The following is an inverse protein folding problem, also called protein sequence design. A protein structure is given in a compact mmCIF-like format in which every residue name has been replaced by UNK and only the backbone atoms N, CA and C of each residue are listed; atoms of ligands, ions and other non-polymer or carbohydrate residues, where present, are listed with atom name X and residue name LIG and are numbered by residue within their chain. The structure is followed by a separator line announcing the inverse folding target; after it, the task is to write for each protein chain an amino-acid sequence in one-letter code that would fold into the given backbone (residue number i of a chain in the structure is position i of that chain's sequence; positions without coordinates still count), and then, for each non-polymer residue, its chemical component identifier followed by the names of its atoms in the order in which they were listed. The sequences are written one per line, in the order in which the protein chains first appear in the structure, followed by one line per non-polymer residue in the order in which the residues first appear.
data_IF_981247844381
#
_entry.id   IF_981247844381
#
_cell.length_a   1.000
_cell.length_b   1.000
_cell.length_c   1.000
_cell.angle_alpha   90.00
_cell.angle_beta   90.00
_cell.angle_gamma   90.00
#
_symmetry.space_group_name_H-M   'P 1'
#
loop_
_entity.id
_entity.type
_entity.pdbx_description
1 polymer ?
#
# COMPACT_ATOMS: atom_id res chain seq x y z
N UNK A 1 -0.16 -15.46 0.68
CA UNK A 1 -0.05 -14.47 -0.76
C UNK A 1 -0.87 -15.37 -1.34
N UNK A 2 -2.14 -15.18 -1.79
CA UNK A 2 -2.37 -16.13 -3.15
C UNK A 2 -2.28 -15.36 -4.37
N UNK A 3 -2.02 -16.54 -5.87
CA UNK A 3 -1.73 -15.68 -6.95
C UNK A 3 -2.14 -14.45 -7.91
N UNK A 4 -3.26 -14.18 -7.40
CA UNK A 4 -4.00 -12.47 -7.44
C UNK A 4 -3.16 -11.20 -6.65
N UNK A 5 -2.80 -11.97 -5.74
CA UNK A 5 -2.03 -10.69 -4.53
C UNK A 5 -0.76 -10.42 -4.92
N UNK A 6 -0.08 -11.05 -6.01
CA UNK A 6 1.53 -10.60 -6.77
C UNK A 6 0.89 -9.44 -8.10
N UNK A 7 -0.13 -10.25 -8.50
CA UNK A 7 -0.95 -8.97 -9.58
C UNK A 7 -1.11 -7.78 -9.07
N UNK A 8 -2.07 -7.84 -8.02
CA UNK A 8 -2.70 -7.08 -7.17
C UNK A 8 -1.08 -5.68 -6.93
N UNK A 9 -0.16 -6.34 -6.16
CA UNK A 9 1.11 -5.90 -5.63
C UNK A 9 1.69 -5.28 -6.90
N UNK A 10 2.04 -5.76 -8.17
CA UNK A 10 2.26 -5.40 -9.26
C UNK A 10 2.09 -3.86 -9.53
N UNK A 11 0.31 -4.24 -10.22
CA UNK A 11 -0.17 -2.54 -10.35
C UNK A 11 -0.19 -1.47 -9.46
N UNK A 12 -0.33 -1.76 -8.16
CA UNK A 12 0.31 -0.85 -7.17
C UNK A 12 1.63 -0.36 -7.10
N UNK A 13 2.64 -0.91 -7.39
CA UNK A 13 3.92 -0.75 -7.97
C UNK A 13 4.65 -0.30 -9.08
N UNK A 14 3.78 -0.59 -10.28
CA UNK A 14 3.51 -0.05 -11.36
C UNK A 14 2.98 1.70 -11.33
N UNK A 15 1.87 1.90 -10.15
CA UNK A 15 1.43 3.14 -10.18
C UNK A 15 2.66 3.98 -9.00
N UNK A 16 3.09 3.09 -8.33
CA UNK A 16 4.05 4.11 -7.75
C UNK A 16 5.48 4.64 -8.61
N UNK A 17 6.01 4.01 -9.48
CA UNK A 17 7.04 4.13 -10.54
C UNK A 17 6.56 5.09 -11.35
N UNK A 18 5.22 5.31 -11.50
CA UNK A 18 4.32 6.44 -12.30
C UNK A 18 4.27 7.89 -11.55
N UNK A 19 4.46 7.61 -10.87
CA UNK A 19 4.44 9.06 -9.52
C UNK A 19 5.90 9.78 -9.15
N UNK A 20 6.49 11.13 -9.61
CA UNK A 20 6.79 11.55 -9.21
C UNK A 20 7.59 11.86 -7.87
N UNK A 21 6.98 11.46 -7.11
CA UNK A 21 7.53 11.35 -5.45
C UNK A 21 7.82 10.16 -5.34
N UNK A 22 6.90 8.70 -5.29
CA UNK A 22 6.88 7.34 -4.80
C UNK A 22 7.53 6.85 -5.63
N UNK A 23 8.27 7.11 -7.02
CA UNK A 23 9.00 6.48 -7.55
C UNK A 23 10.40 6.15 -6.73
N UNK A 24 10.91 7.09 -5.82
CA UNK A 24 11.89 7.29 -5.39
C UNK A 24 11.86 6.26 -3.62
N UNK A 25 10.58 6.48 -3.36
CA UNK A 25 10.75 5.64 -2.23
C UNK A 25 11.06 4.19 -2.51
N UNK A 26 11.64 3.73 -0.99
CA UNK A 26 12.12 2.27 -0.94
C UNK A 26 10.86 0.96 -1.06
N UNK A 27 11.62 0.58 -1.53
CA UNK A 27 11.09 -1.11 -1.87
C UNK A 27 10.17 -1.71 -0.62
N UNK A 28 11.35 -1.51 0.87
CA UNK A 28 10.72 -1.42 2.05
C UNK A 28 9.51 -0.43 2.34
N UNK A 29 9.29 0.70 1.95
CA UNK A 29 8.62 1.63 2.37
C UNK A 29 7.13 0.72 1.51
N UNK A 30 6.91 0.43 -0.10
CA UNK A 30 6.57 0.32 -0.54
C UNK A 30 5.86 -1.45 0.06
N UNK A 31 6.66 -2.20 0.61
CA UNK A 31 6.13 -3.78 1.20
C UNK A 31 5.52 -3.12 2.86
N UNK A 32 6.04 -2.28 3.47
CA UNK A 32 5.34 -2.15 4.56
C UNK A 32 4.19 -1.37 4.71
N UNK A 33 3.44 -0.23 3.32
CA UNK A 33 2.31 0.29 2.81
C UNK A 33 1.43 -0.67 2.19
N UNK A 34 1.94 -1.69 1.60
CA UNK A 34 1.04 -2.12 0.20
C UNK A 34 0.30 -3.65 0.74
N UNK A 35 1.77 -4.78 1.51
CA UNK A 35 1.44 -5.83 1.61
C UNK A 35 0.53 -6.20 2.81
N UNK A 36 0.26 -5.27 4.00
CA UNK A 36 -0.86 -5.26 4.58
C UNK A 36 -2.38 -4.81 4.57
N UNK A 37 -2.48 -3.96 3.55
CA UNK A 37 -3.22 -3.50 2.85
C UNK A 37 -3.98 -4.19 2.12
N UNK A 38 -3.30 -5.34 1.16
CA UNK A 38 -3.57 -6.13 0.36
C UNK A 38 -4.47 -7.11 1.14
N UNK A 39 -3.26 -7.99 2.54
CA UNK A 39 -3.68 -8.99 3.21
C UNK A 39 -5.26 -8.81 3.70
N UNK A 40 -5.71 -7.32 3.97
CA UNK A 40 -6.70 -7.19 5.39
C UNK A 40 -7.84 -6.77 4.47
N UNK A 41 -7.47 -6.65 2.99
CA UNK A 41 -8.38 -5.99 1.64
C UNK A 41 -8.88 -4.72 2.31
N UNK A 42 -8.11 -3.41 2.26
CA UNK A 42 -8.14 -2.58 2.84
C UNK A 42 -7.65 -1.47 2.01
N UNK A 43 -7.85 -1.57 0.57
CA UNK A 43 -7.61 -0.56 -0.03
C UNK A 43 -8.68 -0.63 -1.44
N UNK A 44 -8.39 0.14 -2.46
CA UNK A 44 -9.11 0.72 -3.59
C UNK A 44 -8.37 0.63 -4.75
N UNK A 45 -8.25 -0.23 -5.58
CA UNK A 45 -7.40 0.21 -7.14
C UNK A 45 -8.32 0.71 -8.02
N UNK A 46 -8.33 1.37 -8.59
CA UNK A 46 -9.09 1.95 -10.07
C UNK A 46 -8.51 1.72 -10.93
N UNK A 47 -9.32 0.50 -12.14
CA UNK A 47 -8.48 0.52 -13.53
C UNK A 47 -9.49 1.02 -14.45
N UNK A 48 -8.75 1.37 -15.71
CA UNK A 48 -9.76 1.74 -16.77
C UNK A 48 -8.89 1.55 -18.02
N UNK A 49 -9.43 0.78 -18.84
CA UNK A 49 -9.02 -0.27 -19.50
C UNK A 49 -8.32 -1.40 -19.40
N UNK A 50 -8.08 -1.92 -17.99
CA UNK A 50 -6.43 -3.23 -18.05
C UNK A 50 -6.09 -2.50 -17.43
N UNK A 51 -6.02 -0.82 -17.32
CA UNK A 51 -4.75 0.11 -17.16
C UNK A 51 -4.66 0.29 -15.30
N UNK A 52 -4.38 0.41 -13.99
CA UNK A 52 -4.19 0.78 -13.40
C UNK A 52 -4.10 2.24 -13.45
N UNK A 53 -5.52 3.28 -12.97
CA UNK A 53 -4.98 4.56 -12.43
C UNK A 53 -5.11 5.26 -11.50
N UNK A 54 -5.14 4.46 -10.52
CA UNK A 54 -5.12 5.03 -8.96
C UNK A 54 -5.56 4.21 -8.07
N UNK A 55 -4.72 4.00 -6.81
CA UNK A 55 -4.67 3.30 -5.54
C UNK A 55 -4.96 4.41 -4.50
N UNK A 56 -5.07 3.78 -3.24
CA UNK A 56 -5.33 4.52 -2.26
C UNK A 56 -5.57 3.08 -0.79
N UNK A 57 -5.14 3.07 0.07
CA UNK A 57 -5.51 2.40 1.19
C UNK A 57 -5.29 2.85 2.50
N UNK A 58 -5.63 1.90 3.80
CA UNK A 58 -6.20 2.59 5.01
C UNK A 58 -5.94 1.48 5.42
N UNK A 59 -5.78 2.12 6.97
CA UNK A 59 -5.47 1.18 8.05
C UNK A 59 -6.31 1.21 9.37
N UNK A 60 -7.08 0.43 10.09
CA UNK A 60 -8.46 0.89 10.92
C UNK A 60 -7.06 0.53 12.39
N UNK A 61 -6.47 1.59 13.04
CA UNK A 61 -6.38 2.58 13.64
C UNK A 61 -6.77 2.22 15.52
N UNK A 62 -6.34 1.44 16.49
CA UNK A 62 -6.60 2.09 17.76
C UNK A 62 -6.04 3.62 18.03
N UNK A 63 -6.03 3.91 19.28
CA UNK A 63 -5.41 4.82 19.72
C UNK A 63 -3.93 4.97 19.71
N UNK A 64 -3.55 4.01 20.38
CA UNK A 64 -2.28 3.40 21.02
C UNK A 64 -1.57 3.43 19.28
N UNK A 65 -1.62 2.63 18.60
CA UNK A 65 -1.05 2.73 17.41
C UNK A 65 -1.33 3.96 16.18
N UNK A 66 -2.34 4.88 16.27
CA UNK A 66 -2.41 5.66 15.78
C UNK A 66 -1.51 7.06 16.21
N UNK A 67 -1.10 6.89 17.27
CA UNK A 67 0.03 7.59 18.27
C UNK A 67 1.39 7.04 17.50
N UNK A 68 1.77 5.92 17.78
CA UNK A 68 2.63 5.06 17.16
C UNK A 68 2.96 5.95 15.55
N UNK A 69 2.01 5.36 14.81
CA UNK A 69 2.30 6.30 13.38
C UNK A 69 2.36 7.34 12.97
N UNK A 70 1.56 8.49 13.83
CA UNK A 70 1.80 9.59 13.85
C UNK A 70 3.37 10.06 13.95
N UNK A 71 4.09 9.57 14.67
CA UNK A 71 5.52 9.45 15.40
C UNK A 71 6.56 9.06 14.45
N UNK A 72 5.91 7.83 13.50
CA UNK A 72 7.04 6.93 12.72
C UNK A 72 6.11 6.51 11.23
N UNK A 73 5.67 7.12 10.33
CA UNK A 73 5.19 6.44 9.81
C UNK A 73 5.37 5.46 9.23
N UNK A 74 6.29 4.50 9.26
CA UNK A 74 7.07 3.07 8.97
C UNK A 74 6.92 2.22 10.69
N UNK A 75 6.25 2.88 11.33
CA UNK A 75 5.93 2.15 12.45
C UNK A 75 5.34 1.07 12.51
N UNK A 76 4.13 0.85 11.54
CA UNK A 76 2.77 0.10 11.43
C UNK A 76 3.10 -1.35 11.21
N UNK A 77 2.80 -2.52 11.31
CA UNK A 77 3.01 -3.99 11.38
C UNK A 77 1.85 -4.58 11.10
N UNK A 78 1.65 -5.28 10.25
CA UNK A 78 0.64 -6.88 10.25
C UNK A 78 1.03 -7.16 11.69
N UNK A 79 -0.32 -7.64 12.14
CA UNK A 79 -0.35 -8.50 13.09
C UNK A 79 -0.64 -9.94 12.91
#
# INVERSE_FOLDING_TARGET
MKGNNFNLLGNITWLWMNSSLHKEWSCKLLACNVIPAIENEQYMLLVDNGIPIAYCSWADLNLETEVKYIKDISSLTSD
#
